data_IF_008106422075
#
_entry.id   IF_008106422075
#
_cell.length_a   1.000
_cell.length_b   1.000
_cell.length_c   1.000
_cell.angle_alpha   90.00
_cell.angle_beta   90.00
_cell.angle_gamma   90.00
#
_symmetry.space_group_name_H-M   'P 1'
#
loop_
_entity.id
_entity.type
_entity.pdbx_description
1 polymer ?
#
# COMPACT_ATOMS: atom_id res chain seq x y z
N UNK A 1 -27.19 12.56 -19.09
CA UNK A 1 -26.64 11.94 -18.44
C UNK A 1 -27.65 10.84 -17.28
N UNK A 2 -27.99 9.65 -17.66
CA UNK A 2 -28.76 8.85 -15.81
C UNK A 2 -27.57 9.34 -14.56
N UNK A 3 -28.49 9.71 -13.86
CA UNK A 3 -28.23 9.51 -12.39
C UNK A 3 -27.85 8.04 -12.13
N UNK A 4 -26.14 8.01 -11.81
CA UNK A 4 -25.88 6.53 -11.55
C UNK A 4 -25.71 6.34 -10.13
N UNK A 5 -26.92 6.90 -9.63
CA UNK A 5 -27.76 6.74 -8.11
C UNK A 5 -26.31 7.67 -7.46
N UNK A 6 -25.87 8.80 -7.91
CA UNK A 6 -25.31 9.69 -6.81
C UNK A 6 -25.34 10.93 -7.59
N UNK A 7 -25.06 11.68 -6.12
CA UNK A 7 -25.77 13.23 -6.32
C UNK A 7 -23.87 13.46 -6.36
N UNK A 8 -23.52 14.40 -7.31
CA UNK A 8 -22.27 15.54 -7.09
C UNK A 8 -22.38 16.74 -6.81
N UNK A 9 -21.11 17.37 -6.02
CA UNK A 9 -21.14 18.96 -5.36
C UNK A 9 -19.71 19.29 -5.45
N UNK A 10 -19.81 21.08 -5.55
CA UNK A 10 -18.50 21.51 -5.71
C UNK A 10 -18.30 21.58 -4.23
N UNK A 11 -18.93 21.61 -3.00
CA UNK A 11 -17.87 21.65 -2.19
C UNK A 11 -18.50 20.65 -1.27
N UNK A 12 -17.68 20.49 -0.05
CA UNK A 12 -17.96 19.16 0.79
C UNK A 12 -18.82 19.37 1.38
N UNK A 13 -19.32 20.38 1.90
CA UNK A 13 -20.52 20.64 3.04
C UNK A 13 -22.12 20.08 2.20
N UNK A 14 -22.14 19.72 1.19
CA UNK A 14 -23.09 19.35 0.02
C UNK A 14 -23.67 20.30 -0.53
N UNK A 15 -23.08 21.53 -0.83
CA UNK A 15 -23.33 22.88 -1.19
C UNK A 15 -23.22 22.69 -2.99
N UNK A 16 -23.73 23.20 -3.51
CA UNK A 16 -23.40 23.35 -4.85
C UNK A 16 -23.90 22.45 -5.78
N UNK A 17 -25.33 21.81 -5.79
CA UNK A 17 -25.11 20.16 -6.40
C UNK A 17 -24.98 20.60 -8.02
N UNK A 18 -24.57 20.16 -8.61
CA UNK A 18 -24.01 19.99 -10.15
C UNK A 18 -25.18 18.92 -10.83
N UNK A 19 -26.53 19.57 -10.79
CA UNK A 19 -27.50 18.77 -11.63
C UNK A 19 -26.77 18.28 -12.99
N UNK A 20 -26.75 16.84 -13.05
CA UNK A 20 -26.42 16.22 -14.85
C UNK A 20 -27.33 16.81 -15.76
N UNK A 21 -26.86 17.58 -16.92
CA UNK A 21 -27.67 18.00 -17.64
C UNK A 21 -26.69 17.56 -19.34
N UNK A 22 -27.35 17.11 -19.70
CA UNK A 22 -26.80 17.21 -21.41
C UNK A 22 -26.51 18.84 -21.81
N UNK A 23 -27.11 19.70 -21.62
CA UNK A 23 -26.68 21.25 -22.43
C UNK A 23 -26.11 21.82 -21.39
N UNK A 24 -25.06 21.68 -20.07
CA UNK A 24 -24.43 22.27 -19.24
C UNK A 24 -22.99 22.09 -19.83
N UNK A 25 -22.33 23.11 -20.30
CA UNK A 25 -20.65 23.24 -19.97
C UNK A 25 -20.27 23.11 -18.69
N UNK A 26 -19.04 22.27 -18.76
CA UNK A 26 -18.45 22.90 -17.36
C UNK A 26 -17.68 24.32 -16.80
N UNK A 27 -17.55 25.34 -17.95
CA UNK A 27 -17.19 26.12 -18.12
C UNK A 27 -18.54 27.00 -17.25
N UNK A 28 -19.51 26.99 -17.47
CA UNK A 28 -20.84 27.10 -17.19
C UNK A 28 -21.02 27.15 -15.28
N UNK A 29 -20.35 25.48 -14.96
CA UNK A 29 -20.14 25.60 -13.46
C UNK A 29 -18.76 26.04 -13.09
N UNK A 30 -18.19 27.09 -13.86
CA UNK A 30 -16.88 27.37 -13.17
C UNK A 30 -15.84 26.58 -12.45
N UNK A 31 -15.75 25.15 -13.12
CA UNK A 31 -15.03 24.40 -12.91
C UNK A 31 -13.80 24.14 -13.36
N UNK A 32 -12.68 24.56 -12.82
CA UNK A 32 -10.96 23.95 -13.95
C UNK A 32 -10.38 23.19 -13.42
N UNK A 33 -9.53 22.94 -14.13
CA UNK A 33 -8.11 21.90 -13.93
C UNK A 33 -7.62 22.55 -12.63
N UNK A 34 -7.80 21.04 -11.64
CA UNK A 34 -7.62 21.37 -10.43
C UNK A 34 -8.26 21.61 -9.16
N UNK A 35 -9.87 21.52 -9.41
CA UNK A 35 -10.99 21.98 -8.91
C UNK A 35 -11.27 20.46 -8.36
N UNK A 36 -11.77 20.50 -6.84
CA UNK A 36 -12.64 18.82 -6.26
C UNK A 36 -13.63 18.62 -6.70
N UNK A 37 -14.28 17.32 -6.68
CA UNK A 37 -15.72 17.37 -6.55
C UNK A 37 -16.45 16.34 -5.99
N UNK A 38 -17.10 16.53 -5.39
CA UNK A 38 -17.72 15.70 -4.04
C UNK A 38 -19.01 14.36 -4.76
N UNK A 39 -18.67 13.33 -4.05
CA UNK A 39 -19.62 12.75 -4.72
C UNK A 39 -20.95 11.79 -3.28
N UNK A 40 -21.89 12.27 -3.39
CA UNK A 40 -22.32 11.67 -2.18
C UNK A 40 -23.69 10.37 -3.19
N UNK A 41 -24.01 9.01 -2.32
CA UNK A 41 -24.87 8.47 -3.01
C UNK A 41 -26.83 9.03 -2.58
N UNK A 42 -27.33 8.36 -3.66
CA UNK A 42 -28.30 9.19 -3.49
C UNK A 42 -29.69 7.85 -3.23
N UNK A 43 -29.08 7.10 -2.60
CA UNK A 43 -30.00 5.71 -1.84
C UNK A 43 -28.89 5.03 -0.93
N UNK A 44 -29.98 5.12 0.20
CA UNK A 44 -29.47 3.92 0.81
C UNK A 44 -28.84 2.58 0.32
N UNK A 45 -27.81 2.39 -0.56
CA UNK A 45 -27.10 1.42 -0.58
C UNK A 45 -26.43 0.75 0.71
N UNK A 46 -26.80 -0.21 1.62
CA UNK A 46 -26.44 -0.79 2.55
C UNK A 46 -25.28 -0.18 3.36
N UNK A 47 -24.70 -0.31 4.47
CA UNK A 47 -24.18 0.63 5.53
C UNK A 47 -22.62 1.18 5.11
N UNK A 48 -22.68 2.05 4.18
CA UNK A 48 -21.66 2.79 4.18
C UNK A 48 -21.35 3.89 4.97
N UNK A 49 -21.29 3.97 6.26
CA UNK A 49 -21.02 5.17 7.45
C UNK A 49 -19.04 5.45 7.42
N UNK A 50 -19.33 6.35 7.20
CA UNK A 50 -18.87 8.01 7.61
C UNK A 50 -17.43 7.27 8.20
N UNK A 51 -16.63 8.09 7.98
CA UNK A 51 -15.05 8.58 8.35
C UNK A 51 -15.87 9.51 9.68
N UNK A 52 -15.60 9.25 10.92
CA UNK A 52 -14.96 10.31 11.86
C UNK A 52 -14.81 9.15 13.02
N UNK A 53 -13.55 9.65 13.67
CA UNK A 53 -13.22 9.40 14.44
C UNK A 53 -12.76 8.97 15.69
N UNK A 54 -11.65 7.94 16.11
CA UNK A 54 -11.16 7.33 17.84
C UNK A 54 -12.41 6.48 18.38
N UNK A 55 -12.77 5.30 18.08
CA UNK A 55 -12.45 4.46 19.17
C UNK A 55 -12.72 2.94 18.68
N UNK A 56 -12.12 2.00 19.47
CA UNK A 56 -11.57 0.49 18.89
C UNK A 56 -13.09 -0.24 18.60
N UNK A 57 -13.25 -0.71 17.60
CA UNK A 57 -13.74 -2.24 17.41
C UNK A 57 -13.55 -2.66 16.10
N UNK A 58 -12.80 -4.56 16.06
CA UNK A 58 -12.22 -5.08 15.67
C UNK A 58 -12.99 -5.03 14.09
N UNK A 59 -12.18 -4.19 13.04
CA UNK A 59 -11.75 -4.08 11.43
C UNK A 59 -11.66 -5.76 11.13
N UNK A 60 -13.02 -6.69 11.17
CA UNK A 60 -12.94 -7.64 10.04
C UNK A 60 -12.17 -7.14 8.74
N UNK A 61 -11.18 -7.79 8.40
CA UNK A 61 -10.45 -7.35 6.89
C UNK A 61 -11.78 -7.49 5.88
N UNK A 62 -12.14 -6.27 5.53
CA UNK A 62 -13.23 -6.35 4.56
C UNK A 62 -11.94 -7.17 2.82
N UNK A 63 -12.63 -7.98 2.88
CA UNK A 63 -11.83 -8.68 1.62
C UNK A 63 -11.20 -7.97 0.37
N UNK A 64 -10.12 -8.34 0.45
CA UNK A 64 -9.11 -7.48 -1.06
C UNK A 64 -10.11 -7.97 -2.02
N UNK A 65 -10.89 -7.13 -2.89
CA UNK A 65 -11.45 -7.57 -4.29
C UNK A 65 -10.02 -8.49 -4.56
N UNK A 66 -10.76 -9.85 -5.11
CA UNK A 66 -10.12 -11.01 -5.44
C UNK A 66 -9.28 -11.04 -6.95
N UNK A 67 -8.34 -9.38 -7.02
CA UNK A 67 -7.32 -9.22 -8.20
C UNK A 67 -6.14 -10.28 -8.43
N UNK A 68 -6.21 -10.96 -9.27
CA UNK A 68 -5.67 -11.61 -9.45
C UNK A 68 -4.37 -11.14 -9.88
N UNK A 69 -2.86 -11.20 -9.11
CA UNK A 69 -1.47 -10.57 -9.46
C UNK A 69 -1.20 -11.72 -10.17
N UNK A 70 -0.14 -11.00 -11.22
CA UNK A 70 0.73 -11.50 -11.86
C UNK A 70 1.57 -12.94 -11.79
N UNK A 71 2.05 -13.54 -12.29
CA UNK A 71 1.86 -15.00 -11.70
C UNK A 71 4.13 -14.81 -11.48
N UNK A 72 5.07 -13.42 -11.73
CA UNK A 72 5.81 -13.58 -11.36
C UNK A 72 5.22 -12.99 -9.75
N UNK A 73 4.67 -11.91 -9.38
CA UNK A 73 4.53 -11.11 -8.09
C UNK A 73 4.43 -12.50 -7.26
N UNK A 74 3.64 -13.66 -8.07
CA UNK A 74 2.98 -14.49 -6.65
C UNK A 74 3.85 -15.07 -6.39
N UNK A 75 4.92 -15.66 -7.35
CA UNK A 75 6.21 -16.04 -7.24
C UNK A 75 7.18 -15.73 -5.91
N UNK A 76 7.36 -14.20 -6.31
CA UNK A 76 8.10 -13.46 -5.22
C UNK A 76 7.51 -13.01 -4.14
N UNK A 77 6.50 -13.14 -4.03
CA UNK A 77 5.89 -12.76 -2.88
C UNK A 77 6.00 -14.36 -1.96
N UNK A 78 6.40 -15.54 -2.26
CA UNK A 78 6.53 -16.72 -1.15
C UNK A 78 8.26 -16.39 -1.29
N UNK A 79 8.78 -16.29 -1.96
CA UNK A 79 10.50 -15.67 -1.64
C UNK A 79 10.80 -15.28 -0.37
N UNK A 80 11.38 -15.63 0.76
CA UNK A 80 11.88 -14.42 1.52
C UNK A 80 12.89 -13.89 1.72
N UNK A 81 13.60 -14.18 0.84
CA UNK A 81 14.59 -12.98 -0.64
C UNK A 81 15.59 -12.66 0.62
N UNK A 82 15.68 -14.06 1.36
CA UNK A 82 17.36 -13.69 2.46
C UNK A 82 18.58 -13.70 1.71
N UNK A 83 19.39 -13.03 2.23
CA UNK A 83 21.31 -13.06 1.87
C UNK A 83 22.33 -14.01 2.55
N UNK A 84 22.04 -15.21 1.86
CA UNK A 84 22.71 -15.98 3.01
C UNK A 84 24.31 -16.23 2.93
N UNK A 85 24.68 -15.68 3.93
CA UNK A 85 26.61 -15.22 4.14
C UNK A 85 27.14 -16.92 4.79
N UNK A 86 28.17 -17.22 4.03
CA UNK A 86 29.05 -18.30 4.95
C UNK A 86 29.69 -17.85 6.03
N UNK A 87 29.78 -18.63 6.56
CA UNK A 87 30.97 -18.86 8.01
C UNK A 87 32.43 -17.87 7.68
N UNK A 88 32.54 -16.50 8.32
CA UNK A 88 33.57 -16.15 8.07
C UNK A 88 34.68 -16.72 9.42
N UNK A 89 35.71 -17.35 8.36
CA UNK A 89 36.76 -18.04 9.72
C UNK A 89 37.49 -17.62 10.39
N UNK A 90 37.29 -15.59 10.38
CA UNK A 90 38.61 -14.72 11.48
C UNK A 90 37.58 -14.44 12.02
N UNK A 91 36.09 -14.04 11.62
CA UNK A 91 35.03 -13.42 12.79
C UNK A 91 34.09 -14.36 13.27
N UNK A 92 34.15 -15.54 12.90
CA UNK A 92 33.01 -16.37 13.67
C UNK A 92 33.67 -17.33 14.65
N UNK A 93 32.91 -16.94 15.97
CA UNK A 93 33.69 -17.46 17.13
C UNK A 93 32.53 -19.00 17.72
N UNK A 94 32.06 -19.55 16.51
CA UNK A 94 30.99 -20.70 17.16
C UNK A 94 31.33 -22.05 16.16
N UNK A 95 31.02 -23.28 16.60
CA UNK A 95 30.49 -24.66 15.89
C UNK A 95 30.16 -24.35 14.67
N UNK A 96 30.14 -25.41 13.68
CA UNK A 96 29.98 -25.32 12.55
C UNK A 96 28.15 -24.87 12.37
N UNK A 97 27.35 -25.43 13.07
CA UNK A 97 25.69 -25.27 13.31
C UNK A 97 25.44 -24.22 14.34
N UNK A 98 26.59 -22.98 14.29
CA UNK A 98 26.26 -21.82 15.27
C UNK A 98 25.99 -20.80 14.18
N UNK A 99 24.70 -19.92 14.69
CA UNK A 99 25.18 -18.73 13.70
C UNK A 99 25.19 -17.29 14.58
N UNK A 100 26.22 -16.46 14.10
CA UNK A 100 26.70 -14.91 14.80
C UNK A 100 26.16 -13.75 14.00
N UNK A 101 26.61 -12.94 14.10
CA UNK A 101 25.88 -11.84 13.86
C UNK A 101 27.02 -11.09 11.92
N UNK A 102 27.52 -12.27 12.12
CA UNK A 102 28.32 -12.12 11.00
C UNK A 102 28.55 -13.43 9.74
N UNK A 103 27.31 -14.10 10.16
CA UNK A 103 26.92 -15.31 9.16
C UNK A 103 25.66 -15.61 9.18
N UNK A 104 24.43 -14.58 10.05
CA UNK A 104 23.51 -14.89 10.19
C UNK A 104 22.69 -13.97 8.59
N UNK A 105 22.16 -14.56 7.77
CA UNK A 105 21.49 -14.40 6.65
C UNK A 105 20.94 -12.70 6.71
N UNK A 106 21.24 -11.87 6.17
CA UNK A 106 20.77 -10.37 5.87
C UNK A 106 19.52 -10.44 5.07
N UNK A 107 18.42 -9.55 5.29
CA UNK A 107 17.54 -8.67 5.08
C UNK A 107 17.43 -8.69 3.53
N UNK A 108 16.88 -8.59 2.77
CA UNK A 108 16.77 -8.20 1.59
C UNK A 108 16.79 -6.92 1.17
N UNK A 109 16.43 -5.79 2.16
CA UNK A 109 16.32 -4.73 2.22
C UNK A 109 17.95 -3.94 3.07
N UNK A 110 18.76 -4.57 3.53
CA UNK A 110 19.79 -4.23 4.18
C UNK A 110 20.89 -3.06 3.35
N UNK A 111 21.21 -2.15 4.14
CA UNK A 111 21.47 -0.76 3.28
C UNK A 111 23.16 -0.74 3.03
N UNK A 112 23.67 -1.63 3.99
CA UNK A 112 24.85 -1.55 3.73
C UNK A 112 24.80 -3.09 2.79
N UNK A 113 24.96 -3.61 2.46
CA UNK A 113 24.53 -4.76 1.39
C UNK A 113 24.31 -4.77 0.37
N UNK A 114 23.34 -3.67 -0.17
CA UNK A 114 23.06 -2.93 -1.33
C UNK A 114 24.09 -1.81 -1.56
N UNK A 115 24.81 -1.18 -0.82
CA UNK A 115 26.05 -0.05 -0.84
C UNK A 115 26.95 -0.75 -1.30
N UNK A 116 27.49 -1.85 -0.90
CA UNK A 116 28.66 -2.39 -1.44
C UNK A 116 28.27 -3.49 -2.56
N UNK A 117 27.51 -3.19 -3.42
CA UNK A 117 27.55 -4.45 -4.60
C UNK A 117 28.51 -3.57 -5.21
N UNK A 118 28.47 -4.36 -6.83
CA UNK A 118 28.98 -3.58 -8.04
C UNK A 118 28.14 -4.17 -8.83
N UNK A 119 27.25 -2.71 -9.77
CA UNK A 119 27.60 -1.67 -8.95
C UNK A 119 26.57 -1.40 -7.56
N UNK A 120 26.79 -0.53 -7.24
CA UNK A 120 25.36 -0.29 -5.74
C UNK A 120 24.26 -0.05 -6.09
N UNK A 121 23.04 -1.01 -5.84
CA UNK A 121 22.04 -0.76 -6.15
C UNK A 121 21.11 0.76 -4.99
N UNK A 122 20.95 1.08 -6.26
CA UNK A 122 19.98 2.52 -5.40
C UNK A 122 18.91 2.77 -4.96
N UNK A 123 17.75 1.75 -5.61
CA UNK A 123 16.41 1.47 -4.75
C UNK A 123 16.50 -0.16 -4.56
N UNK A 124 15.81 -0.53 -3.78
CA UNK A 124 15.56 -2.13 -3.10
C UNK A 124 14.67 -2.23 -3.95
N UNK A 125 14.17 -3.48 -4.01
CA UNK A 125 13.02 -3.84 -4.98
C UNK A 125 11.71 -3.71 -4.33
N UNK A 126 10.86 -3.54 -5.42
CA UNK A 126 9.50 -3.83 -4.58
C UNK A 126 9.35 -4.28 -3.04
N UNK A 127 9.12 -5.85 -3.61
CA UNK A 127 8.85 -7.08 -2.39
C UNK A 127 10.38 -6.62 -1.57
N UNK A 128 11.11 -6.49 -1.78
CA UNK A 128 12.34 -5.88 -0.06
C UNK A 128 11.18 -4.99 0.41
N UNK A 129 10.78 -3.98 0.23
CA UNK A 129 10.01 -2.75 0.93
C UNK A 129 8.57 -3.08 1.17
N UNK A 130 8.09 -4.23 0.50
CA UNK A 130 7.02 -4.49 0.98
C UNK A 130 7.30 -5.37 2.45
N UNK A 131 8.53 -6.51 2.26
CA UNK A 131 9.34 -6.88 3.59
C UNK A 131 9.40 -5.98 4.84
N UNK A 132 10.25 -5.01 4.13
CA UNK A 132 10.68 -4.02 4.85
C UNK A 132 9.89 -3.46 5.68
N UNK A 133 8.21 -3.18 5.25
CA UNK A 133 6.95 -2.92 6.49
C UNK A 133 6.37 -3.45 6.42
N UNK A 134 6.43 -4.58 6.42
CA UNK A 134 5.57 -6.11 6.89
C UNK A 134 6.58 -6.84 7.69
N UNK A 135 7.71 -6.59 8.06
CA UNK A 135 8.67 -6.77 9.12
C UNK A 135 7.91 -6.85 10.13
N UNK A 136 8.56 -7.70 11.33
CA UNK A 136 8.45 -7.31 12.94
C UNK A 136 6.77 -7.95 13.25
N UNK A 137 6.38 -7.72 14.76
CA UNK A 137 5.07 -8.56 14.80
C UNK A 137 3.58 -8.30 14.18
N UNK A 138 3.75 -7.03 13.75
CA UNK A 138 2.66 -6.33 13.38
C UNK A 138 2.58 -7.16 12.30
N UNK A 139 3.08 -7.89 11.72
CA UNK A 139 3.13 -7.69 9.99
C UNK A 139 2.30 -7.06 8.95
N UNK A 140 2.62 -5.95 8.91
CA UNK A 140 2.34 -5.19 8.05
C UNK A 140 0.45 -4.66 8.52
N UNK A 141 0.13 -4.80 9.92
CA UNK A 141 -1.52 -4.26 10.17
C UNK A 141 -1.52 -3.12 9.97
N UNK A 142 -0.44 -1.91 10.33
CA UNK A 142 -1.01 -0.56 9.64
C UNK A 142 -0.13 -0.07 9.12
N UNK A 143 0.51 -0.99 7.49
CA UNK A 143 0.95 -0.56 6.66
C UNK A 143 -0.16 -0.28 5.81
N UNK A 144 -0.76 0.88 5.03
CA UNK A 144 -1.61 1.20 3.69
C UNK A 144 -0.89 0.94 2.80
N UNK A 145 -1.03 0.54 1.68
CA UNK A 145 -0.38 0.08 0.20
C UNK A 145 -1.35 0.40 -0.35
#
# INVERSE_FOLDING_TARGET
>A
FQNNGFSVYINRNKTGEITASSNKSLSLLRIKHGDLLFLFPSSLAGPSSEMETSTTLGLKALGSAHVVEDEIDQYLSRQDGKIYRSRDPQLCRHGPLGKCVHCVPLEPFDEDYLNHLEPPVKHMSFHAYIRKLTGGADKGKFVAL
#
